data_IF_298570198028
#
_entry.id   IF_298570198028
#
_cell.length_a   1.000
_cell.length_b   1.000
_cell.length_c   1.000
_cell.angle_alpha   90.00
_cell.angle_beta   90.00
_cell.angle_gamma   90.00
#
_symmetry.space_group_name_H-M   'P 1'
#
loop_
_entity.id
_entity.type
_entity.pdbx_description
1 polymer ?
#
# COMPACT_ATOMS: atom_id res chain seq x y z
N UNK A 1 1.17 -12.27 -20.28
CA UNK A 1 -0.54 -12.31 -19.97
C UNK A 1 -1.15 -11.13 -20.64
N UNK A 2 -0.96 -10.09 -20.85
CA UNK A 2 -1.75 -8.74 -21.02
C UNK A 2 -1.77 -8.59 -22.48
N UNK A 3 -0.34 -8.58 -23.02
CA UNK A 3 -0.36 -8.99 -24.34
C UNK A 3 -0.40 -10.21 -25.57
N UNK A 4 -0.29 -11.35 -24.36
CA UNK A 4 -0.80 -12.69 -25.13
C UNK A 4 -2.57 -12.65 -25.22
N UNK A 5 -3.44 -12.08 -24.16
CA UNK A 5 -4.60 -12.19 -24.42
C UNK A 5 -5.31 -11.05 -24.95
N UNK A 6 -5.20 -10.32 -25.17
CA UNK A 6 -5.61 -8.41 -25.47
C UNK A 6 -4.78 -7.69 -26.23
N UNK A 7 -3.46 -7.99 -26.92
CA UNK A 7 -2.59 -7.90 -28.05
C UNK A 7 -1.51 -6.54 -27.62
N UNK A 8 -0.72 -5.96 -27.86
CA UNK A 8 0.40 -5.29 -27.89
C UNK A 8 0.01 -3.98 -27.64
N UNK A 9 -1.48 -3.60 -28.13
CA UNK A 9 -1.82 -2.11 -27.42
C UNK A 9 -2.53 -2.10 -26.34
N UNK A 10 -3.18 -3.35 -25.16
CA UNK A 10 -2.99 -3.15 -24.02
C UNK A 10 -1.94 -3.16 -22.96
N UNK A 11 -0.56 -3.25 -23.52
CA UNK A 11 0.39 -2.79 -22.64
C UNK A 11 1.36 -1.18 -23.26
N UNK A 12 1.13 -0.83 -24.18
CA UNK A 12 1.39 0.00 -24.85
C UNK A 12 0.60 1.76 -24.20
N UNK A 13 -0.49 1.16 -24.43
CA UNK A 13 -1.92 2.07 -24.28
C UNK A 13 -2.87 1.84 -22.77
N UNK A 14 -3.29 2.72 -22.23
CA UNK A 14 -4.42 2.49 -20.84
C UNK A 14 -5.62 2.26 -21.58
N UNK A 15 -5.96 0.78 -21.04
CA UNK A 15 -7.29 0.42 -21.85
C UNK A 15 -8.69 0.72 -20.65
N UNK A 16 -9.46 1.61 -20.40
CA UNK A 16 -10.41 1.61 -19.36
C UNK A 16 -11.03 -0.47 -19.42
N UNK A 17 -11.68 -0.69 -18.37
CA UNK A 17 -12.14 -1.43 -17.63
C UNK A 17 -10.91 -3.46 -18.59
N UNK A 18 -9.69 -3.20 -18.59
CA UNK A 18 -8.85 -3.96 -19.26
C UNK A 18 -8.89 -5.16 -18.28
N UNK A 19 -8.97 -5.31 -17.37
CA UNK A 19 -9.00 -6.20 -16.05
C UNK A 19 -10.66 -6.99 -16.47
N UNK A 20 -11.65 -6.48 -16.44
CA UNK A 20 -12.86 -7.60 -17.22
C UNK A 20 -12.45 -7.94 -18.92
N UNK A 21 -11.84 -7.27 -19.62
CA UNK A 21 -11.75 -7.78 -21.06
C UNK A 21 -10.73 -8.95 -20.75
N UNK A 22 -9.95 -8.45 -20.11
CA UNK A 22 -9.10 -10.18 -19.74
C UNK A 22 -9.28 -11.34 -18.91
N UNK A 23 -10.11 -11.05 -17.84
CA UNK A 23 -10.89 -12.26 -17.27
C UNK A 23 -11.45 -12.61 -18.57
N UNK A 24 -12.67 -11.93 -19.06
CA UNK A 24 -13.83 -12.85 -20.35
C UNK A 24 -12.30 -13.24 -21.12
N UNK A 25 -11.35 -12.60 -21.85
CA UNK A 25 -10.50 -13.38 -22.82
C UNK A 25 -9.84 -14.82 -22.11
N UNK A 26 -9.85 -15.13 -21.00
CA UNK A 26 -9.22 -15.84 -20.14
C UNK A 26 -10.81 -16.98 -19.77
N UNK A 27 -11.67 -16.71 -20.29
CA UNK A 27 -12.82 -17.40 -19.95
C UNK A 27 -13.29 -17.64 -18.65
N UNK A 28 -12.52 -16.67 -17.79
CA UNK A 28 -13.47 -16.22 -16.11
C UNK A 28 -14.81 -15.45 -16.33
N UNK A 29 -15.68 -16.26 -15.72
CA UNK A 29 -16.83 -15.33 -15.07
C UNK A 29 -16.75 -14.35 -14.03
N UNK A 30 -17.03 -13.42 -14.06
CA UNK A 30 -17.44 -12.27 -12.82
C UNK A 30 -18.61 -12.13 -12.15
N UNK A 31 -18.89 -12.36 -10.70
CA UNK A 31 -19.86 -12.58 -10.07
C UNK A 31 -19.78 -11.95 -9.09
N UNK A 32 -20.49 -11.20 -7.88
CA UNK A 32 -20.63 -10.11 -7.07
C UNK A 32 -21.79 -11.15 -5.62
N UNK A 33 -21.26 -10.40 -4.62
CA UNK A 33 -21.66 -11.35 -3.65
C UNK A 33 -21.19 -10.48 -2.12
N UNK A 34 -22.22 -9.75 -1.34
CA UNK A 34 -21.88 -9.43 -0.08
C UNK A 34 -21.63 -9.94 0.89
N UNK A 35 -20.17 -10.78 0.49
CA UNK A 35 -19.18 -11.95 1.04
C UNK A 35 -19.35 -11.19 2.58
N UNK A 36 -19.57 -12.14 3.77
CA UNK A 36 -19.41 -11.73 5.02
C UNK A 36 -18.37 -11.23 5.90
N UNK A 37 -19.10 -10.33 6.42
CA UNK A 37 -18.30 -9.08 7.88
C UNK A 37 -16.74 -8.88 7.53
N UNK A 38 -16.22 -9.69 5.98
CA UNK A 38 -14.38 -9.68 5.81
C UNK A 38 -14.70 -8.51 4.98
N UNK A 39 -14.59 -7.02 5.28
CA UNK A 39 -14.34 -5.88 4.08
C UNK A 39 -13.30 -5.85 4.00
N UNK A 40 -11.54 -6.71 3.94
CA UNK A 40 -10.96 -6.80 3.57
C UNK A 40 -10.46 -7.96 2.43
N UNK A 41 -11.75 -8.90 2.11
CA UNK A 41 -11.48 -10.00 0.97
C UNK A 41 -12.33 -9.02 -0.03
N UNK A 42 -11.51 -8.63 -0.85
CA UNK A 42 -11.87 -8.03 -2.09
C UNK A 42 -12.18 -8.84 -2.97
N UNK A 43 -11.69 -9.84 -3.48
CA UNK A 43 -12.04 -10.76 -4.44
C UNK A 43 -11.73 -12.40 -4.25
N UNK A 44 -12.38 -13.49 -4.47
CA UNK A 44 -12.30 -14.57 -4.36
C UNK A 44 -11.68 -15.56 -6.31
N UNK A 45 -11.24 -16.13 -6.54
CA UNK A 45 -10.95 -16.79 -7.55
C UNK A 45 -11.11 -18.51 -7.05
N UNK A 46 -12.88 -18.77 -7.65
CA UNK A 46 -12.76 -20.35 -8.21
C UNK A 46 -12.45 -21.08 -9.19
N UNK A 47 -11.11 -22.09 -8.54
CA UNK A 47 -10.74 -22.53 -10.04
C UNK A 47 -11.69 -23.63 -9.78
N UNK A 48 -12.37 -24.29 -9.44
CA UNK A 48 -13.44 -25.54 -9.29
C UNK A 48 -14.86 -24.95 -8.75
N UNK A 49 -15.55 -25.44 -8.96
CA UNK A 49 -17.10 -25.58 -8.26
C UNK A 49 -16.60 -25.45 -6.93
N UNK A 50 -17.15 -24.73 -6.12
CA UNK A 50 -17.39 -24.24 -4.76
C UNK A 50 -18.42 -23.95 -3.76
N UNK A 51 -18.51 -23.58 -2.37
CA UNK A 51 -19.61 -23.08 -2.13
C UNK A 51 -18.85 -21.92 -1.28
N UNK A 52 -19.76 -20.52 -1.68
CA UNK A 52 -19.34 -19.02 -0.91
C UNK A 52 -20.31 -18.99 -0.12
N UNK A 53 -20.45 -18.10 0.90
CA UNK A 53 -21.05 -17.55 2.32
C UNK A 53 -21.12 -15.92 2.23
N UNK A 54 -22.46 -15.79 1.75
CA UNK A 54 -22.94 -14.46 1.12
C UNK A 54 -23.78 -13.68 2.86
N UNK A 55 -23.89 -12.53 2.73
CA UNK A 55 -24.70 -11.66 3.75
C UNK A 55 -26.22 -11.69 3.05
N UNK A 56 -27.38 -12.44 3.64
CA UNK A 56 -28.36 -12.12 2.85
C UNK A 56 -29.32 -11.06 4.12
N UNK A 57 -29.90 -9.51 3.57
CA UNK A 57 -30.86 -9.64 4.61
C UNK A 57 -32.27 -9.97 4.73
N UNK A 58 -33.09 -10.53 5.71
CA UNK A 58 -34.06 -10.83 5.39
C UNK A 58 -35.39 -10.19 6.25
N UNK A 59 -35.66 -8.97 6.36
CA UNK A 59 -36.38 -8.15 7.10
C UNK A 59 -34.78 -7.26 8.32
N UNK A 60 -35.00 -7.18 9.28
CA UNK A 60 -34.10 -6.44 10.03
C UNK A 60 -32.82 -7.64 10.24
N UNK A 61 -33.01 -8.60 9.97
CA UNK A 61 -31.68 -9.69 10.07
C UNK A 61 -31.11 -9.92 8.99
N UNK A 62 -29.89 -10.03 9.37
CA UNK A 62 -28.87 -10.41 8.16
C UNK A 62 -28.42 -11.77 9.08
N UNK A 63 -28.82 -12.82 7.25
CA UNK A 63 -28.54 -14.31 7.92
C UNK A 63 -27.62 -14.93 6.62
N UNK A 64 -26.72 -15.85 6.50
CA UNK A 64 -25.94 -16.24 6.21
C UNK A 64 -26.44 -17.37 4.97
N UNK A 65 -26.01 -17.39 3.97
CA UNK A 65 -26.38 -18.36 2.75
C UNK A 65 -25.86 -18.58 2.02
N UNK A 66 -25.65 -19.69 1.86
CA UNK A 66 -24.30 -20.62 1.15
C UNK A 66 -24.97 -20.94 -0.21
N UNK A 67 -23.77 -20.03 -0.88
CA UNK A 67 -24.33 -20.19 -3.08
C UNK A 67 -23.12 -21.21 -3.13
N UNK A 68 -23.59 -21.84 -4.44
CA UNK A 68 -22.78 -22.61 -5.26
C UNK A 68 -22.44 -21.82 -6.50
N UNK A 69 -20.53 -21.55 -6.32
CA UNK A 69 -20.49 -20.90 -7.21
C UNK A 69 -19.63 -22.15 -8.46
N UNK A 70 -19.60 -21.76 -9.69
CA UNK A 70 -18.73 -22.48 -10.64
C UNK A 70 -17.73 -21.81 -10.72
N UNK A 71 -16.87 -23.54 -11.15
CA UNK A 71 -15.45 -23.10 -11.32
C UNK A 71 -15.15 -22.04 -12.34
N UNK A 72 -14.11 -21.67 -12.67
CA UNK A 72 -13.59 -20.40 -13.56
C UNK A 72 -14.42 -18.98 -13.39
N UNK A 73 -14.45 -18.75 -11.32
CA UNK A 73 -15.26 -17.76 -11.40
C UNK A 73 -14.73 -16.89 -10.43
N UNK A 74 -14.19 -15.72 -11.02
CA UNK A 74 -14.37 -13.94 -9.65
C UNK A 74 -15.47 -14.05 -9.15
N UNK A 75 -15.40 -14.10 -7.97
CA UNK A 75 -16.45 -13.87 -7.00
C UNK A 75 -16.08 -12.40 -6.08
N UNK A 76 -16.48 -11.47 -6.51
CA UNK A 76 -16.01 -9.99 -6.38
C UNK A 76 -17.21 -9.50 -4.94
N UNK A 77 -16.46 -9.17 -3.71
CA UNK A 77 -16.66 -9.06 -2.61
C UNK A 77 -17.87 -7.13 -2.66
N UNK A 78 -18.88 -7.32 -2.92
CA UNK A 78 -20.11 -5.98 -2.83
C UNK A 78 -19.83 -5.22 -1.25
N UNK A 79 -19.72 -6.19 -0.23
CA UNK A 79 -19.07 -5.37 1.25
C UNK A 79 -17.80 -4.21 0.87
N UNK A 80 -16.73 -4.92 -0.02
CA UNK A 80 -15.53 -4.16 0.45
C UNK A 80 -15.67 -2.84 -0.09
N UNK A 81 -14.49 -2.15 0.65
CA UNK A 81 -14.41 -0.85 0.48
C UNK A 81 -14.12 -0.65 -1.05
N UNK A 82 -13.19 -1.33 -1.80
CA UNK A 82 -12.75 -1.34 -2.99
C UNK A 82 -14.22 -1.08 -4.09
N UNK A 83 -14.85 -2.31 -3.96
CA UNK A 83 -16.31 -2.58 -4.77
C UNK A 83 -17.36 -1.14 -4.51
N UNK A 84 -17.52 -0.43 -3.65
CA UNK A 84 -18.05 0.48 -3.65
C UNK A 84 -17.66 1.82 -4.45
N UNK A 85 -16.36 1.88 -4.29
CA UNK A 85 -15.92 2.68 -5.47
C UNK A 85 -16.33 2.65 -6.73
N UNK A 86 -16.99 3.14 -7.44
CA UNK A 86 -17.55 2.74 -9.14
C UNK A 86 -16.09 2.80 -10.08
N UNK A 87 -15.17 2.96 -9.99
CA UNK A 87 -14.53 3.57 -10.77
C UNK A 87 -13.49 2.67 -10.36
N UNK A 88 -13.35 1.54 -9.48
CA UNK A 88 -12.48 0.22 -9.23
C UNK A 88 -11.33 0.29 -10.43
N UNK A 89 -9.67 0.41 -10.33
CA UNK A 89 -8.89 0.62 -11.04
C UNK A 89 -9.30 -1.40 -11.55
N UNK A 90 -9.59 -2.22 -11.33
CA UNK A 90 -10.28 -3.85 -11.84
C UNK A 90 -8.44 -4.19 -11.57
N UNK A 91 -8.00 -3.79 -10.43
CA UNK A 91 -6.71 -4.69 -9.84
C UNK A 91 -7.14 -5.82 -9.42
N UNK A 92 -7.72 -6.11 -8.36
CA UNK A 92 -7.85 -7.01 -7.57
C UNK A 92 -9.22 -8.21 -8.90
N UNK A 93 -9.49 -7.96 -9.94
CA UNK A 93 -9.57 -8.50 -11.28
C UNK A 93 -8.25 -9.10 -12.22
N UNK A 94 -7.43 -8.61 -11.95
CA UNK A 94 -6.28 -8.34 -12.36
C UNK A 94 -5.50 -9.41 -11.52
N UNK A 95 -5.85 -8.84 -9.88
CA UNK A 95 -5.09 -9.99 -9.02
C UNK A 95 -5.24 -11.41 -9.11
N UNK A 96 -7.20 -11.95 -9.81
CA UNK A 96 -7.29 -12.85 -9.81
C UNK A 96 -6.85 -13.33 -11.09
N UNK A 97 -6.98 -12.83 -12.19
CA UNK A 97 -6.43 -13.72 -13.45
C UNK A 97 -5.32 -14.08 -13.53
N UNK A 98 -3.91 -13.34 -12.71
CA UNK A 98 -2.64 -13.72 -12.39
C UNK A 98 -2.67 -14.94 -11.55
N UNK A 99 -3.50 -15.07 -10.33
CA UNK A 99 -3.65 -16.67 -9.81
C UNK A 99 -3.94 -17.59 -10.92
N UNK A 100 -5.16 -17.55 -11.70
CA UNK A 100 -5.75 -18.37 -12.22
C UNK A 100 -4.56 -18.35 -13.71
N UNK A 101 -3.45 -17.54 -14.05
CA UNK A 101 -2.36 -17.68 -15.42
C UNK A 101 -1.32 -18.80 -14.38
N UNK A 102 -0.53 -17.97 -13.47
CA UNK A 102 0.38 -18.17 -12.95
C UNK A 102 0.45 -19.12 -11.83
N UNK A 103 -0.50 -19.26 -11.02
CA UNK A 103 -0.76 -20.13 -9.73
C UNK A 103 -1.85 -21.36 -9.94
N UNK A 104 -2.28 -21.41 -11.24
CA UNK A 104 -3.16 -22.96 -10.68
C UNK A 104 -2.58 -24.12 -10.84
N UNK A 105 -1.45 -24.24 -10.97
CA UNK A 105 -0.64 -25.45 -10.80
C UNK A 105 0.30 -25.81 -8.98
N UNK A 106 -0.07 -24.45 -8.67
CA UNK A 106 0.56 -24.43 -7.66
C UNK A 106 -1.00 -24.84 -6.76
N UNK A 107 -2.01 -24.02 -6.76
CA UNK A 107 -3.21 -24.49 -6.18
C UNK A 107 -3.58 -25.71 -6.14
N UNK A 108 -3.71 -26.50 -7.66
CA UNK A 108 -3.90 -27.82 -8.04
C UNK A 108 -3.61 -28.67 -7.30
N UNK A 109 -1.91 -28.81 -7.14
CA UNK A 109 -1.13 -29.49 -6.22
C UNK A 109 -1.23 -29.16 -4.88
N UNK A 110 -2.00 -28.62 -4.55
CA UNK A 110 -2.01 -27.88 -2.94
C UNK A 110 -3.51 -29.14 -2.78
N UNK A 111 -4.14 -28.86 -3.36
CA UNK A 111 -5.85 -29.56 -3.26
C UNK A 111 -5.36 -31.31 -3.36
N UNK A 112 -4.43 -31.60 -4.12
CA UNK A 112 -4.36 -33.09 -4.46
C UNK A 112 -3.69 -33.77 -3.18
N UNK A 113 -3.11 -32.63 -2.15
CA UNK A 113 -1.90 -33.01 -0.87
C UNK A 113 -2.88 -33.18 0.29
N UNK A 114 -4.13 -31.77 0.05
CA UNK A 114 -4.98 -31.99 0.95
C UNK A 114 -6.42 -33.30 0.53
N UNK A 115 -6.31 -34.25 1.19
CA UNK A 115 -7.46 -34.96 0.94
C UNK A 115 -9.02 -33.83 0.78
N UNK A 116 -9.21 -32.91 1.24
CA UNK A 116 -10.17 -32.07 0.77
C UNK A 116 -10.15 -31.34 -0.82
N UNK A 117 -10.97 -31.82 -1.56
CA UNK A 117 -11.23 -31.14 -2.84
C UNK A 117 -11.56 -29.85 -3.07
N UNK A 118 -12.07 -29.13 -1.80
CA UNK A 118 -12.57 -28.00 -1.55
C UNK A 118 -12.14 -27.02 -1.54
N UNK A 119 -10.38 -27.68 -1.63
CA UNK A 119 -9.37 -26.05 -1.59
C UNK A 119 -9.24 -25.38 -2.64
N UNK A 120 -9.61 -25.40 -3.60
CA UNK A 120 -9.48 -24.67 -4.49
C UNK A 120 -10.34 -23.41 -3.88
N UNK A 121 -11.46 -23.01 -3.01
CA UNK A 121 -11.64 -22.37 -2.30
C UNK A 121 -10.57 -21.63 -1.31
N UNK A 122 -10.13 -20.29 -2.00
CA UNK A 122 -9.59 -19.87 -1.10
C UNK A 122 -10.33 -19.23 0.31
N UNK A 123 -9.94 -20.00 1.23
CA UNK A 123 -10.59 -19.74 2.89
C UNK A 123 -10.35 -20.81 3.87
N UNK A 124 -11.17 -22.25 3.07
CA UNK A 124 -11.38 -23.13 4.46
C UNK A 124 -10.21 -24.48 4.09
N UNK A 125 -9.08 -24.27 3.77
CA UNK A 125 -7.61 -25.45 3.99
C UNK A 125 -7.96 -26.00 5.59
N UNK A 126 -7.91 -27.26 5.55
CA UNK A 126 -7.56 -27.73 6.53
C UNK A 126 -6.13 -27.59 7.28
N UNK A 127 -5.70 -27.48 8.40
CA UNK A 127 -4.59 -26.76 8.96
C UNK A 127 -3.25 -28.11 8.57
N UNK A 128 -3.62 -29.13 8.79
CA UNK A 128 -2.66 -29.81 8.37
C UNK A 128 -2.00 -30.36 7.19
N UNK A 129 -2.31 -29.49 5.87
CA UNK A 129 -2.29 -29.88 4.76
C UNK A 129 -2.00 -28.60 3.81
N UNK A 130 -1.78 -27.59 4.60
CA UNK A 130 -1.28 -25.92 3.83
C UNK A 130 0.41 -25.72 3.24
N UNK A 131 0.33 -25.55 2.13
CA UNK A 131 1.65 -24.87 1.82
C UNK A 131 2.44 -24.19 2.95
N UNK A 132 3.52 -23.92 3.21
CA UNK A 132 4.64 -23.20 3.97
C UNK A 132 3.84 -22.31 3.77
N UNK A 133 3.50 -21.06 5.27
CA UNK A 133 2.85 -19.52 5.16
C UNK A 133 4.05 -18.61 3.72
N UNK A 134 5.07 -19.26 3.78
CA UNK A 134 5.73 -18.43 3.27
C UNK A 134 6.20 -18.18 1.80
N UNK A 135 4.87 -19.59 1.03
CA UNK A 135 4.71 -19.80 -0.28
C UNK A 135 3.69 -19.45 -0.57
N UNK A 136 2.34 -19.57 -0.22
CA UNK A 136 1.57 -18.39 -0.15
C UNK A 136 1.49 -17.10 -0.08
N UNK A 137 2.84 -16.83 0.48
CA UNK A 137 2.60 -14.69 0.86
C UNK A 137 3.39 -14.58 -0.18
N UNK A 138 4.14 -15.74 -1.31
CA UNK A 138 5.00 -15.38 -2.52
C UNK A 138 4.16 -15.66 -3.60
N UNK A 139 3.18 -16.67 -3.86
CA UNK A 139 2.21 -16.70 -4.54
C UNK A 139 1.06 -15.06 -4.67
N UNK A 140 0.61 -14.64 -3.54
CA UNK A 140 -0.09 -13.68 -3.35
C UNK A 140 0.73 -12.32 -3.37
N UNK A 141 1.95 -11.75 -3.47
CA UNK A 141 2.77 -10.76 -3.55
C UNK A 141 3.11 -10.99 -5.03
N UNK A 142 3.59 -12.19 -5.90
CA UNK A 142 3.64 -12.45 -7.55
C UNK A 142 1.88 -11.66 -7.74
N UNK A 143 0.92 -12.50 -7.17
CA UNK A 143 -0.70 -11.83 -7.74
C UNK A 143 -0.29 -10.10 -7.81
N UNK A 144 0.02 -9.29 -6.48
CA UNK A 144 -0.27 -7.85 -6.29
C UNK A 144 0.67 -7.25 -6.74
N UNK A 145 2.06 -7.44 -7.60
CA UNK A 145 2.70 -6.83 -8.05
C UNK A 145 2.19 -6.93 -9.53
N UNK A 146 1.71 -7.88 -10.05
CA UNK A 146 1.33 -8.66 -11.21
C UNK A 146 0.27 -7.64 -11.98
N UNK A 147 -0.73 -7.28 -10.65
CA UNK A 147 -1.90 -6.80 -10.95
C UNK A 147 -1.85 -5.32 -11.04
N UNK A 148 -0.94 -4.93 -10.45
CA UNK A 148 -1.01 -3.17 -10.15
C UNK A 148 0.32 -2.97 -11.05
N UNK A 149 0.97 -3.94 -11.93
CA UNK A 149 1.70 -3.56 -13.43
C UNK A 149 0.29 -4.26 -14.31
N UNK A 150 -0.47 -4.64 -14.38
CA UNK A 150 -0.70 -4.41 -15.41
C UNK A 150 -2.55 -3.79 -15.47
N UNK A 151 -2.67 -2.80 -14.65
CA UNK A 151 -3.62 -1.97 -14.29
C UNK A 151 -2.66 -0.94 -14.49
N UNK A 152 -1.44 -0.51 -14.18
CA UNK A 152 -0.79 0.32 -15.05
C UNK A 152 0.47 -0.13 -15.72
N UNK A 153 0.83 -0.32 -17.21
CA UNK A 153 2.10 -0.69 -17.60
C UNK A 153 2.88 0.43 -17.57
N UNK A 154 4.14 0.22 -17.77
CA UNK A 154 5.64 0.83 -17.50
C UNK A 154 5.20 2.09 -18.87
N UNK A 155 5.02 1.74 -19.90
CA UNK A 155 4.72 2.11 -21.20
C UNK A 155 3.93 3.52 -21.18
N UNK A 156 3.03 3.11 -20.28
CA UNK A 156 1.48 4.05 -19.81
C UNK A 156 2.29 5.18 -19.26
N UNK A 157 2.43 4.20 -17.87
CA UNK A 157 2.74 5.69 -16.70
C UNK A 157 3.92 6.40 -16.82
N UNK A 158 4.81 5.81 -17.56
CA UNK A 158 6.60 6.59 -17.43
C UNK A 158 6.02 8.42 -18.38
N UNK A 159 5.57 8.08 -19.80
CA UNK A 159 5.33 9.45 -20.44
C UNK A 159 4.70 10.26 -19.54
N UNK A 160 3.26 9.90 -18.71
CA UNK A 160 2.53 11.10 -18.37
C UNK A 160 3.91 11.56 -16.74
N UNK A 161 4.30 10.56 -16.00
CA UNK A 161 5.48 10.89 -15.07
C UNK A 161 6.31 12.16 -15.96
N UNK A 162 6.76 11.83 -16.54
CA UNK A 162 7.83 13.09 -17.71
C UNK A 162 6.86 14.39 -18.18
N UNK A 163 5.76 14.01 -18.48
CA UNK A 163 4.37 15.36 -18.51
C UNK A 163 4.46 16.17 -17.45
N UNK A 164 3.85 15.40 -16.23
CA UNK A 164 3.53 15.93 -14.97
C UNK A 164 4.55 16.80 -14.57
N UNK A 165 6.04 16.00 -14.44
CA UNK A 165 7.14 16.29 -13.31
C UNK A 165 7.30 17.31 -14.50
N UNK A 166 7.73 17.95 -15.24
CA UNK A 166 7.60 18.75 -16.41
C UNK A 166 7.21 20.19 -15.61
N UNK A 167 5.48 20.02 -15.48
CA UNK A 167 4.92 20.89 -15.05
C UNK A 167 5.15 21.44 -13.43
N UNK A 168 5.74 21.14 -12.91
CA UNK A 168 6.06 21.22 -11.68
C UNK A 168 7.63 21.39 -11.10
N UNK A 169 8.17 21.45 -12.10
CA UNK A 169 10.24 20.84 -11.96
C UNK A 169 10.85 22.31 -11.69
N UNK A 170 9.53 23.79 -12.44
CA UNK A 170 10.87 24.92 -12.07
C UNK A 170 9.51 25.55 -11.15
N UNK A 171 8.46 24.85 -10.29
CA UNK A 171 7.96 25.86 -9.39
C UNK A 171 8.57 25.69 -8.13
N UNK A 172 8.52 26.65 -7.21
CA UNK A 172 9.43 26.80 -5.88
C UNK A 172 7.85 26.03 -4.88
N UNK A 173 8.26 24.77 -5.13
CA UNK A 173 7.42 24.35 -4.26
C UNK A 173 8.18 22.85 -3.75
N UNK A 174 7.78 22.68 -2.37
CA UNK A 174 8.46 21.40 -1.45
C UNK A 174 8.67 20.07 -2.38
N UNK A 175 10.34 19.48 -2.64
CA UNK A 175 9.76 18.15 -3.89
C UNK A 175 8.81 16.99 -3.10
N UNK A 176 8.39 16.92 -1.88
CA UNK A 176 7.76 15.83 -1.42
C UNK A 176 6.19 15.97 -2.16
N UNK A 177 5.81 17.55 -2.26
CA UNK A 177 4.28 18.30 -2.99
C UNK A 177 4.49 18.28 -4.22
N UNK A 178 5.89 18.33 -5.57
CA UNK A 178 6.15 17.80 -6.35
C UNK A 178 5.47 16.33 -7.11
N UNK A 179 6.06 15.13 -6.39
CA UNK A 179 5.56 13.85 -6.48
C UNK A 179 4.18 13.82 -6.01
N UNK A 180 3.78 14.45 -5.06
CA UNK A 180 2.25 14.06 -5.01
C UNK A 180 1.58 14.83 -5.91
N UNK A 181 2.07 15.95 -6.51
CA UNK A 181 1.20 16.50 -7.83
C UNK A 181 1.47 15.55 -9.06
N UNK A 182 2.24 15.19 -9.51
CA UNK A 182 2.31 14.08 -10.60
C UNK A 182 1.05 12.71 -10.77
N UNK A 183 1.65 12.27 -8.84
CA UNK A 183 0.53 11.39 -8.20
C UNK A 183 -0.99 11.47 -8.78
N UNK A 184 -1.15 12.85 -8.17
CA UNK A 184 -2.67 13.53 -8.13
C UNK A 184 -2.95 13.29 -9.75
N UNK A 185 -2.43 14.19 -10.36
CA UNK A 185 -2.50 14.45 -11.59
C UNK A 185 -2.84 13.12 -12.47
N UNK A 186 -2.16 11.98 -12.49
CA UNK A 186 -2.25 10.71 -12.82
C UNK A 186 -3.55 10.06 -12.56
N UNK A 187 -3.77 10.10 -11.37
CA UNK A 187 -4.96 9.42 -10.33
C UNK A 187 -5.74 10.06 -11.10
N UNK A 188 -6.32 11.72 -11.17
CA UNK A 188 -7.40 12.13 -12.06
C UNK A 188 -7.52 11.70 -13.32
N UNK A 189 -6.70 12.03 -14.29
CA UNK A 189 -6.88 11.33 -15.69
C UNK A 189 -7.17 9.50 -16.09
N UNK A 190 -6.52 9.05 -15.52
CA UNK A 190 -6.58 7.73 -15.57
C UNK A 190 -7.94 6.91 -14.13
N UNK A 191 -8.45 8.47 -13.62
CA UNK A 191 -9.71 7.43 -12.77
C UNK A 191 -8.95 6.23 -11.92
N UNK A 192 -7.92 6.10 -11.53
CA UNK A 192 -7.34 5.36 -10.56
C UNK A 192 -6.48 5.84 -9.22
N UNK A 193 -7.03 4.79 -8.04
CA UNK A 193 -6.07 5.25 -7.24
C UNK A 193 -4.83 5.88 -6.94
N UNK A 194 -5.07 7.30 -5.96
CA UNK A 194 -3.92 7.33 -5.47
C UNK A 194 -2.49 6.85 -5.29
N UNK A 195 -2.98 5.47 -4.70
CA UNK A 195 -2.24 4.70 -3.74
C UNK A 195 -1.93 3.67 -4.79
N UNK A 196 -2.20 3.28 -6.02
CA UNK A 196 -2.12 2.18 -6.99
C UNK A 196 -0.84 2.89 -7.83
N UNK A 197 -1.12 4.31 -8.05
CA UNK A 197 -0.24 4.87 -8.74
C UNK A 197 1.14 5.22 -7.82
N UNK A 198 1.27 5.65 -6.42
CA UNK A 198 2.04 5.80 -5.63
C UNK A 198 3.29 4.27 -6.00
N UNK A 199 2.35 2.98 -5.28
CA UNK A 199 3.01 1.73 -5.25
C UNK A 199 3.27 1.59 -5.88
N UNK A 200 2.64 1.37 -7.61
CA UNK A 200 3.77 1.09 -8.72
C UNK A 200 4.85 2.26 -9.20
N UNK A 201 5.21 2.97 -8.78
CA UNK A 201 6.13 4.35 -8.93
C UNK A 201 7.18 3.68 -7.81
N UNK A 202 6.99 3.51 -6.95
CA UNK A 202 8.17 3.08 -5.84
C UNK A 202 8.49 1.41 -6.32
N UNK A 203 7.79 0.46 -6.96
CA UNK A 203 8.11 -0.46 -7.61
C UNK A 203 8.77 -0.62 -8.99
N UNK A 204 8.59 0.70 -9.56
CA UNK A 204 9.69 1.28 -11.03
C UNK A 204 10.78 1.81 -10.39
N UNK A 205 11.20 2.13 -9.27
CA UNK A 205 12.44 2.91 -9.11
C UNK A 205 12.13 3.59 -8.31
N UNK A 206 11.48 4.66 -8.32
CA UNK A 206 10.99 5.74 -7.89
C UNK A 206 10.80 6.10 -6.13
N UNK A 207 11.64 5.89 -5.19
CA UNK A 207 11.75 6.19 -3.80
C UNK A 207 11.13 6.97 -3.65
N UNK A 208 11.10 8.65 -4.15
CA UNK A 208 10.38 9.57 -3.53
C UNK A 208 9.08 9.37 -3.86
N UNK A 209 8.55 8.63 -3.94
CA UNK A 209 6.71 8.32 -4.04
C UNK A 209 6.42 7.82 -2.92
N UNK A 210 7.50 7.61 -1.62
CA UNK A 210 7.30 6.95 -0.99
C UNK A 210 6.70 8.11 0.37
N UNK A 211 7.12 9.45 -0.08
CA UNK A 211 7.26 11.04 0.61
C UNK A 211 5.81 11.29 0.67
N UNK A 212 4.58 10.64 -0.57
CA UNK A 212 3.39 11.06 -0.60
C UNK A 212 2.32 10.26 -0.75
N UNK A 213 1.07 11.31 -0.07
CA UNK A 213 0.29 10.45 0.24
C UNK A 213 -0.05 9.71 1.43
N UNK A 214 0.73 9.81 2.59
CA UNK A 214 1.21 8.92 3.64
C UNK A 214 -0.09 8.78 4.72
N UNK A 215 -1.04 7.83 5.01
CA UNK A 215 -1.75 7.98 5.91
C UNK A 215 -1.47 7.32 6.83
N UNK A 216 -1.77 8.04 8.22
CA UNK A 216 -1.30 7.94 9.29
C UNK A 216 -1.67 8.36 10.64
N UNK A 217 -2.85 7.44 11.59
CA UNK A 217 -3.26 7.99 12.55
C UNK A 217 -4.27 7.94 12.25
N UNK A 218 -5.03 7.72 10.93
CA UNK A 218 -6.51 8.00 10.72
C UNK A 218 -6.45 9.45 10.13
N UNK A 219 -5.54 9.92 9.70
CA UNK A 219 -5.54 10.97 8.29
C UNK A 219 -4.20 11.08 7.34
N UNK A 220 -4.47 11.65 6.39
CA UNK A 220 -3.08 12.16 5.37
C UNK A 220 -1.84 13.07 6.65
N UNK A 221 -0.65 12.69 6.64
CA UNK A 221 -0.12 13.69 6.61
C UNK A 221 0.78 14.39 5.35
N UNK A 222 1.50 15.58 5.91
CA UNK A 222 1.80 16.41 4.96
C UNK A 222 3.04 15.60 4.37
N UNK A 223 3.02 15.83 2.30
CA UNK A 223 4.12 14.85 2.12
C UNK A 223 5.75 15.75 2.50
N UNK A 224 6.57 14.88 2.06
CA UNK A 224 7.91 14.95 2.49
C UNK A 224 8.52 14.55 1.59
N UNK A 225 9.72 14.67 1.10
CA UNK A 225 11.08 14.54 0.43
C UNK A 225 12.35 13.89 1.45
N UNK A 226 13.33 13.14 0.77
CA UNK A 226 14.34 12.77 1.29
C UNK A 226 15.45 12.14 0.32
N UNK A 227 16.60 12.12 0.34
CA UNK A 227 17.52 11.58 -0.76
C UNK A 227 17.14 10.50 -1.24
N UNK A 228 17.83 10.52 -2.61
CA UNK A 228 16.98 8.93 -3.09
C UNK A 228 17.64 7.50 -2.59
N UNK A 229 19.26 7.97 -2.19
CA UNK A 229 20.49 6.95 -1.84
C UNK A 229 20.30 6.80 -0.30
N UNK A 230 19.65 7.82 0.42
CA UNK A 230 18.86 7.27 1.91
C UNK A 230 18.26 6.35 2.56
N UNK A 231 17.82 5.90 1.39
CA UNK A 231 16.39 4.86 1.51
C UNK A 231 16.22 3.62 0.95
N UNK A 232 16.55 2.09 1.43
CA UNK A 232 16.36 1.09 0.90
C UNK A 232 14.94 0.81 0.75
N UNK A 233 14.69 -0.71 0.21
CA UNK A 233 13.13 -0.81 -0.22
C UNK A 233 12.12 -0.85 1.02
N UNK A 234 12.66 -1.60 2.38
CA UNK A 234 12.23 -1.68 3.38
C UNK A 234 11.93 -0.66 4.14
N UNK A 235 13.06 0.40 3.92
CA UNK A 235 12.71 1.57 5.17
C UNK A 235 11.79 2.95 5.13
N UNK A 236 11.29 3.20 5.71
CA UNK A 236 10.58 4.02 5.80
C UNK A 236 11.12 5.35 7.34
N UNK A 237 10.55 6.30 6.92
CA UNK A 237 10.43 7.45 8.19
C UNK A 237 8.92 7.62 8.62
N UNK A 238 8.10 7.27 8.51
CA UNK A 238 7.04 7.05 8.32
C UNK A 238 6.50 5.81 9.54
N UNK A 239 6.11 6.41 10.58
CA UNK A 239 5.37 5.04 11.75
C UNK A 239 4.23 5.91 12.63
N UNK A 240 2.87 4.56 13.00
CA UNK A 240 2.25 5.32 13.12
C UNK A 240 2.09 5.68 15.12
N UNK A 241 1.42 6.27 15.54
CA UNK A 241 1.44 6.25 17.18
C UNK A 241 1.51 5.24 17.84
N UNK A 242 0.73 4.10 17.90
CA UNK A 242 0.92 2.54 18.13
C UNK A 242 2.41 2.52 18.44
N UNK A 243 3.20 2.42 17.00
CA UNK A 243 4.40 1.80 16.97
C UNK A 243 5.57 2.62 17.14
N UNK A 244 5.15 3.60 17.78
CA UNK A 244 6.10 4.72 18.18
C UNK A 244 5.93 4.44 19.96
N UNK A 245 4.87 4.17 20.25
CA UNK A 245 4.83 3.73 21.67
C UNK A 245 4.90 2.03 21.69
N UNK A 246 5.60 0.95 20.97
CA UNK A 246 5.79 -0.39 21.30
C UNK A 246 7.22 -0.19 21.24
N UNK A 247 7.67 0.62 20.00
CA UNK A 247 8.87 0.98 20.63
C UNK A 247 9.53 1.60 21.79
N UNK A 248 8.76 3.00 21.80
CA UNK A 248 9.02 3.26 23.52
C UNK A 248 9.39 2.22 24.49
N UNK A 249 8.10 1.61 24.58
CA UNK A 249 8.29 0.57 25.25
C UNK A 249 8.98 -0.91 25.55
N UNK A 250 9.38 -1.46 24.31
CA UNK A 250 10.24 -2.27 23.79
C UNK A 250 11.88 -2.06 23.75
N UNK A 251 12.26 -0.60 23.93
CA UNK A 251 13.67 -0.26 23.23
C UNK A 251 14.20 0.68 24.00
N UNK A 252 15.23 -0.03 24.65
CA UNK A 252 16.02 1.03 25.63
C UNK A 252 16.61 2.18 25.11
N UNK A 253 17.39 2.00 24.45
CA UNK A 253 18.52 3.40 23.28
C UNK A 253 17.01 4.27 22.64
N UNK A 254 15.84 3.57 22.38
CA UNK A 254 15.06 4.64 21.80
C UNK A 254 14.45 5.53 22.65
N UNK A 255 14.03 4.29 23.43
CA UNK A 255 12.99 5.46 25.52
C UNK A 255 14.58 6.90 25.34
N UNK A 256 15.37 6.35 25.89
CA UNK A 256 16.84 6.73 25.77
C UNK A 256 16.61 8.27 25.51
N UNK A 257 16.67 8.34 23.80
CA UNK A 257 16.46 9.57 22.87
C UNK A 257 15.17 10.31 23.56
N UNK A 258 14.31 9.59 23.62
CA UNK A 258 12.61 10.02 23.57
C UNK A 258 12.79 11.15 25.21
N UNK A 259 13.46 10.87 26.17
CA UNK A 259 13.25 10.85 27.73
C UNK A 259 14.12 12.29 27.34
N UNK A 260 15.25 11.80 26.82
CA UNK A 260 16.49 13.32 27.15
C UNK A 260 15.83 14.15 26.13
N UNK A 261 14.46 14.53 25.57
CA UNK A 261 14.05 15.12 24.62
C UNK A 261 15.06 15.65 23.22
N UNK A 262 15.71 14.67 22.83
CA UNK A 262 16.68 15.02 21.57
C UNK A 262 15.36 14.88 20.65
N UNK A 263 14.39 13.86 20.37
CA UNK A 263 14.10 13.40 19.55
C UNK A 263 12.10 13.39 20.09
N UNK A 264 11.16 13.61 19.06
CA UNK A 264 10.13 14.50 19.25
C UNK A 264 9.35 13.11 18.69
N UNK A 265 8.00 12.92 18.60
CA UNK A 265 7.07 12.19 18.10
C UNK A 265 6.29 13.55 17.14
N UNK A 266 6.16 13.48 15.87
CA UNK A 266 5.68 14.55 14.88
C UNK A 266 5.26 14.23 13.49
N UNK A 267 3.71 14.21 13.78
CA UNK A 267 2.48 13.46 12.48
C UNK A 267 3.42 12.16 11.87
N UNK A 268 3.85 11.43 12.14
CA UNK A 268 3.65 10.14 11.92
C UNK A 268 5.30 9.84 11.67
N UNK A 269 6.25 10.97 11.70
CA UNK A 269 8.14 10.77 12.15
C UNK A 269 8.40 11.24 13.38
N UNK A 270 9.27 10.49 13.45
CA UNK A 270 10.37 10.92 14.85
C UNK A 270 11.34 11.19 14.19
N UNK A 271 11.15 12.59 14.84
CA UNK A 271 12.33 13.87 14.55
C UNK A 271 12.93 14.17 15.65
N UNK A 272 14.06 14.77 15.02
CA UNK A 272 15.22 15.92 16.26
C UNK A 272 13.95 17.33 16.89
N UNK A 273 14.05 17.53 18.30
CA UNK A 273 13.02 18.57 18.63
C UNK A 273 13.90 19.68 19.11
N UNK A 274 13.63 20.43 17.76
CA UNK A 274 14.22 21.61 17.86
C UNK A 274 13.51 22.93 16.75
N UNK A 275 13.32 24.11 17.22
CA UNK A 275 12.12 24.71 16.16
C UNK A 275 12.29 24.98 14.51
N UNK A 276 13.54 24.53 14.61
CA UNK A 276 14.11 24.89 13.31
C UNK A 276 13.30 23.33 12.36
N UNK A 277 13.32 22.55 13.33
CA UNK A 277 12.61 20.57 12.66
C UNK A 277 10.85 20.92 13.14
N UNK A 278 10.48 21.05 14.09
CA UNK A 278 9.35 20.81 14.91
C UNK A 278 8.84 22.03 15.35
N UNK A 279 7.69 22.44 14.61
CA UNK A 279 6.72 23.64 14.95
C UNK A 279 5.33 22.96 15.87
N UNK A 280 4.83 23.80 16.67
CA UNK A 280 3.12 23.21 16.99
C UNK A 280 2.25 24.04 16.08
N UNK A 281 1.37 22.94 15.65
CA UNK A 281 0.11 23.20 15.36
C UNK A 281 -1.06 23.23 16.16
N UNK A 282 -2.05 24.00 16.17
CA UNK A 282 -3.17 24.17 16.97
C UNK A 282 -3.88 23.44 17.07
N UNK A 283 -4.21 22.42 15.53
CA UNK A 283 -5.53 21.61 15.55
C UNK A 283 -4.49 20.22 14.96
N UNK A 284 -3.41 19.83 15.38
CA UNK A 284 -1.96 18.91 14.18
C UNK A 284 -1.46 18.45 15.44
N UNK A 285 -1.07 19.50 16.33
CA UNK A 285 0.38 18.76 17.44
C UNK A 285 1.60 19.45 16.83
N UNK A 286 2.85 18.13 17.19
CA UNK A 286 3.86 19.15 16.67
C UNK A 286 3.79 18.34 15.10
N UNK A 287 4.27 19.40 14.34
CA UNK A 287 4.53 18.33 12.72
C UNK A 287 5.85 19.61 12.31
N UNK A 288 6.49 18.33 11.25
CA UNK A 288 7.62 19.22 10.30
C UNK A 288 7.51 20.38 10.19
N UNK A 289 8.37 21.06 10.30
CA UNK A 289 8.65 22.43 9.62
C UNK A 289 8.70 22.18 8.00
N UNK A 290 8.66 23.61 6.82
CA UNK A 290 8.69 23.26 5.58
C UNK A 290 10.26 22.77 5.16
N UNK A 291 11.37 23.11 5.74
CA UNK A 291 12.74 22.47 5.22
C UNK A 291 13.12 21.13 5.94
N UNK A 292 12.47 20.95 7.50
CA UNK A 292 12.50 19.46 7.76
C UNK A 292 11.61 18.56 6.46
N UNK A 293 10.11 18.54 6.08
CA UNK A 293 9.60 18.12 5.14
C UNK A 293 10.35 17.97 3.82
N UNK A 294 11.30 18.82 3.73
CA UNK A 294 12.18 18.49 2.65
C UNK A 294 13.63 17.79 2.79
N UNK A 295 13.67 17.37 3.54
CA UNK A 295 14.99 16.91 4.49
C UNK A 295 14.30 15.74 5.52
N UNK A 296 13.97 15.40 5.30
CA UNK A 296 14.00 14.01 6.39
C UNK A 296 14.59 12.82 6.99
N UNK A 297 15.26 12.87 5.59
CA UNK A 297 16.99 11.82 6.29
C UNK A 297 17.94 12.30 6.88
N UNK A 298 17.83 14.06 6.88
CA UNK A 298 18.73 14.71 7.84
C UNK A 298 18.03 14.77 9.06
N UNK A 299 16.67 14.83 9.66
CA UNK A 299 16.13 15.40 10.27
C UNK A 299 15.31 14.07 11.11
N UNK A 300 15.12 13.39 10.82
CA UNK A 300 14.08 12.39 11.25
C UNK A 300 14.87 10.78 11.26
N UNK A 301 14.28 10.25 12.43
CA UNK A 301 14.64 8.85 12.67
C UNK A 301 14.52 8.10 11.47
N UNK A 302 15.34 7.07 10.51
CA UNK A 302 14.61 5.75 9.65
C UNK A 302 14.71 4.54 10.13
N UNK A 303 13.41 3.90 9.60
CA UNK A 303 13.23 2.86 10.35
C UNK A 303 12.83 1.60 9.49
N UNK A 304 13.35 0.40 9.44
CA UNK A 304 13.37 -0.74 8.71
C UNK A 304 12.33 -1.86 9.02
N UNK A 305 11.61 -2.56 8.10
CA UNK A 305 10.55 -3.23 8.40
C UNK A 305 11.36 -4.61 7.90
N UNK A 306 12.05 -5.29 9.22
CA UNK A 306 12.14 -6.72 9.07
C UNK A 306 11.13 -7.69 9.00
N UNK A 307 10.68 -7.84 8.29
CA UNK A 307 9.39 -9.39 8.35
C UNK A 307 10.06 -9.95 8.46
N UNK A 308 9.56 -10.60 10.06
CA UNK A 308 9.99 -11.75 10.45
C UNK A 308 8.41 -12.80 9.67
N UNK A 309 8.87 -14.27 9.51
CA UNK A 309 8.43 -15.17 8.88
C UNK A 309 7.73 -15.80 10.50
N UNK A 310 6.24 -15.75 10.72
CA UNK A 310 5.97 -16.04 11.67
C UNK A 310 5.28 -17.43 11.06
N UNK A 311 5.88 -18.49 11.36
CA UNK A 311 5.66 -19.77 11.36
C UNK A 311 4.41 -20.12 12.82
N UNK A 312 3.09 -19.49 12.40
CA UNK A 312 2.18 -20.02 13.24
C UNK A 312 1.23 -19.16 12.93
N UNK A 313 0.10 -21.00 12.35
CA UNK A 313 -1.27 -21.08 12.11
C UNK A 313 -1.55 -20.12 11.24
N UNK A 314 -1.55 -19.55 10.17
CA UNK A 314 -2.57 -19.30 9.35
C UNK A 314 -3.46 -20.26 9.53
N UNK A 315 -4.50 -19.14 10.46
CA UNK A 315 -6.36 -19.64 10.32
C UNK A 315 -6.74 -19.36 8.89
N UNK A 316 -6.37 -20.56 7.90
CA UNK A 316 -7.38 -20.66 6.98
C UNK A 316 -8.19 -21.78 6.97
N UNK A 317 -9.25 -21.48 8.21
CA UNK A 317 -10.07 -22.28 8.38
C UNK A 317 -11.51 -20.82 8.46
N UNK A 318 -11.28 -19.96 8.69
CA UNK A 318 -12.26 -19.39 8.24
C UNK A 318 -11.68 -18.22 7.77
N UNK A 319 -12.60 -17.36 7.01
CA UNK A 319 -12.05 -16.21 5.58
C UNK A 319 -11.86 -15.44 6.41
N UNK A 320 -12.19 -14.99 8.02
CA UNK A 320 -12.57 -13.98 8.96
C UNK A 320 -11.53 -14.23 10.18
N UNK A 321 -10.73 -14.73 10.47
CA UNK A 321 -10.04 -14.09 11.32
C UNK A 321 -9.34 -13.10 10.68
N UNK A 322 -9.32 -12.15 11.29
CA UNK A 322 -8.47 -10.93 11.62
C UNK A 322 -7.15 -10.79 11.59
N UNK A 323 -6.44 -12.38 12.31
CA UNK A 323 -5.19 -12.95 12.17
C UNK A 323 -4.49 -13.36 11.09
N UNK A 324 -5.12 -13.34 9.57
CA UNK A 324 -4.56 -14.35 8.89
C UNK A 324 -3.64 -13.40 7.92
N UNK A 325 -3.19 -12.69 8.64
CA UNK A 325 -2.27 -11.21 7.87
C UNK A 325 -1.58 -10.42 8.25
N UNK A 326 -1.97 -10.51 9.64
CA UNK A 326 -0.56 -9.35 10.46
C UNK A 326 0.63 -10.74 10.16
N UNK A 327 0.82 -9.52 9.25
CA UNK A 327 2.64 -9.45 8.93
C UNK A 327 3.86 -9.05 10.52
N UNK A 328 3.95 -9.65 10.84
CA UNK A 328 4.78 -9.13 11.82
C UNK A 328 6.24 -9.13 11.32
N UNK A 329 6.31 -7.49 11.34
CA UNK A 329 7.67 -6.89 11.12
C UNK A 329 8.16 -6.86 12.65
N UNK A 330 9.32 -6.25 12.64
CA UNK A 330 10.18 -6.09 13.63
C UNK A 330 10.40 -4.63 13.04
N UNK A 331 10.44 -3.35 14.02
CA UNK A 331 10.76 -2.20 13.32
C UNK A 331 12.23 -1.92 14.03
N UNK A 332 13.11 -2.28 13.27
CA UNK A 332 14.66 -1.20 13.78
C UNK A 332 14.52 0.26 13.10
N UNK A 333 15.10 0.60 14.10
CA UNK A 333 15.18 1.89 14.22
C UNK A 333 16.85 2.18 13.70
N UNK A 334 17.25 2.54 12.67
CA UNK A 334 18.34 3.22 12.54
C UNK A 334 18.57 4.82 12.79
N UNK A 335 20.02 4.67 13.52
CA UNK A 335 20.01 6.40 13.97
C UNK A 335 21.92 7.12 13.42
N UNK A 336 21.32 6.85 12.04
CA UNK A 336 22.67 7.46 11.02
C UNK A 336 21.99 9.07 10.74
N UNK A 337 21.87 9.30 12.07
CA UNK A 337 22.00 11.05 11.78
C UNK A 337 23.10 11.54 12.17
N UNK A 338 23.32 12.70 11.04
CA UNK A 338 24.92 13.10 11.41
C UNK A 338 25.11 14.07 12.49
N UNK A 339 25.62 13.57 13.55
CA UNK A 339 26.04 14.20 15.29
C UNK A 339 26.56 15.30 14.97
N UNK A 340 26.76 15.89 14.15
CA UNK A 340 28.01 17.27 13.61
C UNK A 340 26.62 18.39 13.10
N UNK A 341 25.59 17.91 13.46
CA UNK A 341 24.71 19.12 12.59
C UNK A 341 24.27 19.72 13.85
N UNK A 342 24.52 20.97 14.23
CA UNK A 342 24.12 22.01 14.94
C UNK A 342 22.96 22.66 15.13
N UNK A 343 22.30 23.48 16.26
CA UNK A 343 20.92 24.07 15.80
C UNK A 343 21.36 25.07 15.08
N UNK A 344 21.99 25.84 14.91
CA UNK A 344 22.36 27.09 14.37
C UNK A 344 22.75 26.87 12.76
N UNK A 345 23.14 25.67 12.68
CA UNK A 345 23.31 25.50 10.96
C UNK A 345 21.85 24.58 10.60
N UNK A 346 20.84 24.10 11.29
CA UNK A 346 19.56 23.84 10.95
C UNK A 346 18.42 24.83 10.67
N UNK A 347 18.60 25.87 11.71
CA UNK A 347 18.35 27.17 11.71
C UNK A 347 18.53 28.07 10.15
N UNK A 348 19.87 28.09 10.32
CA UNK A 348 20.01 28.57 8.70
C UNK A 348 19.57 27.87 7.33
N UNK A 349 20.11 26.50 7.37
CA UNK A 349 19.18 25.95 6.25
C UNK A 349 17.79 25.91 5.90
N UNK A 350 17.20 26.10 7.27
CA UNK A 350 15.56 26.38 6.93
C UNK A 350 15.34 27.69 6.85
N UNK A 351 15.84 28.55 7.26
CA UNK A 351 15.61 29.70 6.36
C UNK A 351 16.12 29.92 5.05
N UNK A 352 17.23 29.70 4.68
CA UNK A 352 17.69 29.45 2.99
C UNK A 352 16.68 28.71 2.06
N UNK A 353 16.31 27.59 2.74
CA UNK A 353 14.98 26.87 2.16
C UNK A 353 13.58 27.78 2.21
N UNK A 354 13.61 28.48 2.81
CA UNK A 354 12.05 29.23 2.81
C UNK A 354 12.34 30.27 2.12
N UNK A 355 13.76 30.68 1.70
CA UNK A 355 13.35 31.56 0.88
C UNK A 355 13.50 30.98 -0.31
N UNK A 356 14.04 29.94 -1.17
CA UNK A 356 13.97 29.50 -1.86
C UNK A 356 12.57 28.57 -2.42
N UNK A 357 11.92 28.35 -1.16
CA UNK A 357 10.76 28.05 -1.36
C UNK A 357 9.57 28.52 -0.44
N UNK A 358 8.92 29.58 -0.78
CA UNK A 358 8.13 30.59 -0.13
C UNK A 358 6.73 29.95 0.02
N UNK A 359 6.22 29.64 0.96
CA UNK A 359 4.70 29.34 1.18
C UNK A 359 3.86 29.16 0.95
N UNK A 360 3.17 28.72 0.23
CA UNK A 360 2.04 29.09 -0.35
C UNK A 360 1.15 28.11 0.56
N UNK A 361 -0.03 29.13 0.65
CA UNK A 361 -1.20 28.28 1.46
C UNK A 361 -1.44 27.01 1.14
N UNK A 362 -1.74 26.02 2.23
CA UNK A 362 -1.50 24.64 1.34
C UNK A 362 -3.15 24.20 1.39
N UNK A 363 -4.34 25.27 1.05
CA UNK A 363 -5.33 25.08 0.94
C UNK A 363 -5.90 23.97 -0.66
N UNK A 364 -5.19 25.09 -1.56
CA UNK A 364 -5.59 23.89 -2.93
C UNK A 364 -5.10 22.26 -3.22
N UNK A 365 -4.33 21.67 -2.39
CA UNK A 365 -4.09 20.47 -2.76
C UNK A 365 -4.89 19.12 -1.66
N UNK A 366 -5.65 19.50 -1.18
CA UNK A 366 -6.71 18.44 0.26
C UNK A 366 -7.93 18.54 -0.42
N UNK A 367 -8.33 19.25 -1.68
CA UNK A 367 -10.02 18.81 -1.64
C UNK A 367 -9.98 17.61 -3.10
#
# INVERSE_FOLDING_TARGET
MLKTYLGETAVTAYQPRAAWKLAKAMELQISSAPLFKNRRTEAILFFQEGIARAERQVGDETVMEEMVIPAKTILLNSNAKSYQRADSDGREIFHECIHYEWHTMFFTLQALHSADLRLLEYGEADRASRPAAKDVRWVERQASYGSTAAALPRPVLMPMVHQYWAEVTNQSINPGDKIAHVIYQIAQEKQVSKGLIRTRLIWLGSPAAKGAFNYVNGRYIANFAFDRESVSSGDTFVISRTQFLDLYEQKEDFRELIDKKRYVYADGHVCLNTPSIVRQENKRGAVLTEWARGHVDVCCLKFHREYKSVIGSYGVGELHSDQAYQDSYTLICSLDLDENLSEEALDEKNAEYLETFPRRPSAALVQ
#
